data_IF_375933581100
#
_entry.id   IF_375933581100
#
_cell.length_a   1.000
_cell.length_b   1.000
_cell.length_c   1.000
_cell.angle_alpha   90.00
_cell.angle_beta   90.00
_cell.angle_gamma   90.00
#
_symmetry.space_group_name_H-M   'P 1'
#
loop_
_entity.id
_entity.type
_entity.pdbx_description
1 polymer ?
#
# COMPACT_ATOMS: atom_id res chain seq x y z
N UNK A 1 53.78 4.71 34.03
CA UNK A 1 53.06 3.33 34.01
C UNK A 1 52.17 3.36 32.77
N UNK A 2 50.77 3.73 33.65
CA UNK A 2 49.63 4.41 32.52
C UNK A 2 49.76 4.65 31.19
N UNK A 3 50.32 5.50 30.97
CA UNK A 3 50.70 6.01 29.67
C UNK A 3 51.08 4.73 28.98
N UNK A 4 52.55 3.88 29.16
CA UNK A 4 52.75 2.92 28.48
C UNK A 4 52.11 1.88 28.37
N UNK A 5 51.08 1.43 29.40
CA UNK A 5 50.43 0.28 29.16
C UNK A 5 49.32 1.08 28.02
N UNK A 6 48.80 2.16 28.15
CA UNK A 6 47.21 2.53 26.99
C UNK A 6 48.33 2.90 25.69
N UNK A 7 49.56 3.16 25.43
CA UNK A 7 50.26 2.51 24.23
C UNK A 7 50.04 1.05 23.73
N UNK A 8 50.88 0.35 24.91
CA UNK A 8 50.20 -1.45 24.81
C UNK A 8 49.35 -1.34 23.85
N UNK A 9 48.13 -1.30 24.83
CA UNK A 9 46.91 -1.47 24.76
C UNK A 9 46.73 -0.96 23.13
N UNK A 10 46.68 0.27 22.85
CA UNK A 10 46.53 0.96 21.77
C UNK A 10 47.38 0.21 20.64
N UNK A 11 48.28 0.20 20.50
CA UNK A 11 49.22 -0.78 19.85
C UNK A 11 48.43 -2.15 19.22
N UNK A 12 48.47 -2.65 20.22
CA UNK A 12 48.58 -4.43 19.66
C UNK A 12 46.55 -4.31 19.36
N UNK A 13 45.63 -3.72 20.06
CA UNK A 13 44.57 -3.50 19.38
C UNK A 13 44.55 -3.13 17.87
N UNK A 14 45.25 -2.14 17.18
CA UNK A 14 45.43 -1.67 15.83
C UNK A 14 46.18 -2.82 15.34
N UNK A 15 47.11 -3.61 15.76
CA UNK A 15 47.82 -4.55 15.13
C UNK A 15 46.74 -6.24 15.17
N UNK A 16 45.82 -5.78 16.05
CA UNK A 16 45.01 -7.42 15.87
C UNK A 16 43.68 -7.11 14.97
N UNK A 17 43.45 -5.70 14.54
CA UNK A 17 42.73 -5.34 13.40
C UNK A 17 43.16 -5.42 11.93
N UNK A 18 44.33 -5.94 11.86
CA UNK A 18 45.32 -6.30 10.57
C UNK A 18 44.99 -7.81 10.04
N UNK A 19 44.10 -8.84 11.02
CA UNK A 19 44.24 -9.40 10.84
C UNK A 19 42.72 -9.88 10.22
N UNK A 20 42.27 -11.13 9.16
CA UNK A 20 40.92 -11.78 9.24
C UNK A 20 39.61 -12.12 10.44
N UNK A 21 39.01 -11.59 10.58
CA UNK A 21 38.06 -10.97 11.79
C UNK A 21 39.23 -10.66 13.14
N UNK A 22 39.53 -9.57 12.86
CA UNK A 22 40.68 -8.98 13.96
C UNK A 22 39.38 -8.09 14.09
N UNK A 23 38.52 -7.30 13.64
CA UNK A 23 37.45 -6.22 14.05
C UNK A 23 37.29 -7.22 15.20
N UNK A 24 35.84 -7.85 14.85
CA UNK A 24 35.31 -8.73 16.43
C UNK A 24 36.04 -8.89 17.50
N UNK A 25 37.18 -9.55 17.92
CA UNK A 25 38.50 -9.74 18.57
C UNK A 25 38.30 -7.80 18.98
N UNK A 26 39.16 -7.19 18.54
CA UNK A 26 39.35 -5.86 18.92
C UNK A 26 37.96 -5.02 19.77
N UNK A 27 37.40 -5.01 18.69
CA UNK A 27 35.76 -4.68 19.49
C UNK A 27 35.50 -4.97 20.65
N UNK A 28 35.35 -6.56 20.64
CA UNK A 28 34.77 -7.17 22.07
C UNK A 28 36.23 -7.03 23.47
N UNK A 29 37.36 -7.11 23.21
CA UNK A 29 38.39 -6.77 24.27
C UNK A 29 38.16 -5.46 23.94
N UNK A 30 38.50 -4.53 23.15
CA UNK A 30 37.99 -3.24 24.22
C UNK A 30 36.54 -2.13 25.24
N UNK A 31 35.70 -3.19 24.66
CA UNK A 31 34.30 -3.49 25.33
C UNK A 31 34.45 -4.34 26.98
N UNK A 32 35.16 -5.20 27.14
CA UNK A 32 35.35 -6.06 28.26
C UNK A 32 36.49 -5.57 29.00
N UNK A 33 37.23 -4.09 28.62
CA UNK A 33 38.58 -3.25 29.32
C UNK A 33 37.71 -2.31 29.63
N UNK A 34 36.31 -1.47 28.96
CA UNK A 34 36.23 -0.39 29.37
C UNK A 34 35.01 -1.21 30.34
N UNK A 35 34.10 -2.14 30.27
CA UNK A 35 33.26 -2.41 31.38
C UNK A 35 33.93 -2.99 32.47
N UNK A 36 34.99 -3.30 32.39
CA UNK A 36 35.68 -3.96 33.44
C UNK A 36 36.79 -3.25 34.41
N UNK A 37 36.38 -1.65 34.50
CA UNK A 37 36.98 -0.52 34.68
C UNK A 37 38.70 -0.39 34.14
N UNK A 38 39.14 -0.99 33.77
CA UNK A 38 40.43 -1.66 33.22
C UNK A 38 41.15 0.15 32.44
N UNK A 39 39.93 0.69 31.59
CA UNK A 39 40.63 1.74 30.73
C UNK A 39 39.43 2.62 30.56
N UNK A 40 39.50 4.17 30.54
CA UNK A 40 38.44 4.69 30.24
C UNK A 40 37.62 5.69 31.45
N UNK A 41 38.86 5.54 32.55
CA UNK A 41 38.30 6.08 34.14
C UNK A 41 38.37 7.90 34.18
N UNK A 42 38.88 8.07 33.43
CA UNK A 42 38.95 9.81 33.23
C UNK A 42 37.88 10.32 32.18
N UNK A 43 37.02 10.88 33.04
CA UNK A 43 35.19 11.15 32.17
C UNK A 43 36.18 12.46 30.83
N UNK A 44 37.03 13.23 31.09
CA UNK A 44 37.76 14.06 29.73
C UNK A 44 38.71 13.12 29.23
N UNK A 45 38.73 12.03 28.94
CA UNK A 45 39.07 11.28 27.84
C UNK A 45 38.31 10.84 26.72
N UNK A 46 37.95 11.98 25.63
CA UNK A 46 37.08 11.47 24.39
C UNK A 46 37.97 10.36 23.32
N UNK A 47 39.26 10.20 23.82
CA UNK A 47 40.30 9.08 22.86
C UNK A 47 40.11 7.85 22.66
N UNK A 48 39.48 7.35 23.83
CA UNK A 48 39.07 5.91 24.04
C UNK A 48 37.25 5.67 23.90
N UNK A 49 36.76 6.91 24.11
CA UNK A 49 35.31 6.79 23.41
C UNK A 49 35.30 6.95 21.48
N UNK A 50 35.95 7.88 20.81
CA UNK A 50 36.58 7.55 19.45
C UNK A 50 37.16 6.56 19.20
N UNK A 51 38.10 5.73 19.71
CA UNK A 51 38.92 4.55 19.56
C UNK A 51 37.49 3.80 19.48
N UNK A 52 37.18 3.24 20.44
CA UNK A 52 35.66 2.48 20.68
C UNK A 52 34.83 2.98 19.42
N UNK A 53 34.26 3.91 19.04
CA UNK A 53 33.09 3.90 17.95
C UNK A 53 33.93 3.69 16.67
N UNK A 54 34.98 4.08 16.60
CA UNK A 54 35.94 3.31 15.26
C UNK A 54 36.05 1.98 14.81
N UNK A 55 36.32 1.14 15.66
CA UNK A 55 36.20 -0.53 15.96
C UNK A 55 34.66 -0.83 15.75
N UNK A 56 33.75 -0.11 16.59
CA UNK A 56 31.85 -0.73 16.53
C UNK A 56 31.79 -0.49 14.68
N UNK A 57 32.43 0.54 14.05
CA UNK A 57 32.08 0.90 13.11
C UNK A 57 32.82 -0.06 11.71
N UNK A 58 33.82 0.10 12.09
CA UNK A 58 34.74 -1.28 11.42
C UNK A 58 34.08 -2.55 10.99
N UNK A 59 33.69 -2.83 12.11
CA UNK A 59 33.18 -4.62 12.80
C UNK A 59 31.53 -5.13 12.35
N UNK A 60 31.17 -3.08 12.09
CA UNK A 60 29.91 -3.81 11.59
C UNK A 60 29.50 -3.39 10.16
N UNK A 61 30.88 -2.75 9.36
CA UNK A 61 30.80 -2.38 7.97
C UNK A 61 30.74 -3.96 7.59
N UNK A 62 32.08 -4.79 8.37
CA UNK A 62 32.05 -6.10 7.96
C UNK A 62 30.92 -6.90 8.01
N UNK A 63 30.08 -6.91 8.72
CA UNK A 63 28.79 -7.54 9.25
C UNK A 63 27.84 -6.88 8.15
N UNK A 64 27.67 -6.00 7.90
CA UNK A 64 26.92 -5.34 6.92
C UNK A 64 27.23 -5.64 5.91
N UNK A 65 28.45 -6.27 5.27
CA UNK A 65 28.48 -6.93 4.31
C UNK A 65 28.63 -8.37 3.92
N UNK A 66 27.91 -8.94 4.79
CA UNK A 66 28.01 -10.48 4.78
C UNK A 66 26.45 -10.41 4.83
N UNK A 67 26.11 -12.07 3.92
CA UNK A 67 24.47 -11.91 3.81
C UNK A 67 23.64 -12.79 4.36
N UNK A 68 24.16 -13.06 5.77
CA UNK A 68 23.62 -13.35 7.29
C UNK A 68 23.72 -12.78 8.04
N UNK A 69 24.66 -11.49 8.42
CA UNK A 69 25.24 -10.80 9.23
C UNK A 69 24.48 -9.77 9.78
N UNK A 70 23.91 -8.94 8.41
CA UNK A 70 23.69 -7.57 8.31
C UNK A 70 22.51 -7.15 9.74
N UNK A 71 21.54 -8.06 9.94
CA UNK A 71 21.19 -8.06 11.23
C UNK A 71 21.54 -7.48 12.09
N UNK A 72 22.65 -8.43 12.72
CA UNK A 72 23.99 -7.97 13.59
C UNK A 72 24.47 -6.79 13.77
N UNK A 73 24.73 -6.66 12.53
CA UNK A 73 25.44 -5.45 11.82
C UNK A 73 25.12 -4.13 12.00
N UNK A 74 23.73 -3.99 12.02
CA UNK A 74 22.86 -3.01 12.07
C UNK A 74 22.68 -2.46 13.33
N UNK A 75 22.14 -3.61 13.91
CA UNK A 75 22.23 -3.22 15.64
C UNK A 75 23.42 -2.94 16.17
N UNK A 76 25.13 -3.06 15.70
CA UNK A 76 26.07 -2.99 16.32
C UNK A 76 26.61 -1.43 16.25
N UNK A 77 26.16 -0.81 14.72
CA UNK A 77 25.67 0.54 14.13
C UNK A 77 24.92 1.54 14.78
N UNK A 78 24.03 0.99 15.57
CA UNK A 78 22.66 1.75 16.51
C UNK A 78 23.71 2.13 17.73
N UNK A 79 24.82 1.10 18.15
CA UNK A 79 25.57 1.24 19.38
C UNK A 79 26.49 2.94 18.99
N UNK A 80 26.65 2.91 18.01
CA UNK A 80 27.82 3.89 17.43
C UNK A 80 26.67 5.44 17.60
N UNK A 81 27.32 6.83 18.40
CA UNK A 81 26.43 7.85 17.92
C UNK A 81 27.09 8.12 16.56
N UNK A 82 25.64 9.01 15.81
CA UNK A 82 25.25 9.54 14.84
C UNK A 82 25.53 8.93 13.46
N UNK A 83 25.04 7.58 13.31
CA UNK A 83 25.43 6.55 12.33
C UNK A 83 23.88 6.20 11.18
N UNK A 84 22.57 7.31 11.51
CA UNK A 84 21.54 6.84 11.39
C UNK A 84 21.32 7.17 9.08
N UNK A 85 22.16 7.84 8.90
CA UNK A 85 22.45 8.15 7.48
C UNK A 85 23.05 6.45 6.17
N UNK A 86 24.39 6.65 7.30
CA UNK A 86 25.38 5.55 7.18
C UNK A 86 24.51 3.88 6.77
N UNK A 87 23.58 4.00 8.31
CA UNK A 87 23.05 2.70 8.10
C UNK A 87 21.88 2.22 7.18
N UNK A 88 21.56 3.53 6.69
CA UNK A 88 19.94 3.66 5.81
C UNK A 88 20.82 3.42 4.54
N UNK A 89 22.38 3.75 4.35
CA UNK A 89 23.11 4.13 2.83
C UNK A 89 22.86 2.17 2.92
N UNK A 90 23.75 1.89 4.04
CA UNK A 90 23.75 0.22 4.02
C UNK A 90 22.59 -0.36 3.90
N UNK A 91 21.24 -0.40 4.15
CA UNK A 91 20.34 -0.99 3.88
C UNK A 91 19.57 -0.77 3.20
N UNK A 92 19.48 0.22 2.02
CA UNK A 92 19.31 0.57 0.64
C UNK A 92 20.55 -0.68 0.06
N UNK A 93 21.17 -0.81 -0.21
CA UNK A 93 22.37 -1.68 -0.60
C UNK A 93 22.37 -3.05 -0.83
N UNK A 94 21.39 -3.35 0.68
CA UNK A 94 21.41 -4.54 0.60
C UNK A 94 20.42 -5.66 -0.79
N UNK A 95 20.53 -6.71 -1.53
CA UNK A 95 20.04 -7.08 -2.41
C UNK A 95 18.44 -7.70 -2.07
N UNK A 96 17.87 -7.39 -2.58
CA UNK A 96 16.47 -7.91 -2.29
C UNK A 96 16.45 -9.24 -3.15
N UNK A 97 16.18 -10.28 -2.93
CA UNK A 97 15.78 -11.53 -3.73
C UNK A 97 14.54 -12.18 -3.48
N UNK A 98 14.00 -12.02 -1.96
CA UNK A 98 12.70 -12.70 -1.58
C UNK A 98 11.86 -11.88 -0.75
N UNK A 99 10.76 -11.89 -0.87
CA UNK A 99 9.63 -11.37 0.11
C UNK A 99 9.88 -10.98 1.40
N UNK A 100 10.63 -12.20 2.18
CA UNK A 100 10.93 -12.34 3.54
C UNK A 100 11.92 -11.35 3.68
N UNK A 101 13.13 -11.27 2.94
CA UNK A 101 14.70 -10.27 3.20
C UNK A 101 13.98 -8.83 3.32
N UNK A 102 13.08 -8.31 2.17
CA UNK A 102 12.03 -7.10 2.58
C UNK A 102 11.61 -6.91 3.08
N UNK A 103 10.97 -7.42 3.95
CA UNK A 103 10.09 -7.43 5.18
C UNK A 103 10.95 -7.22 6.54
N UNK A 104 12.19 -8.17 6.46
CA UNK A 104 13.19 -7.99 7.46
C UNK A 104 14.03 -6.35 7.12
N UNK A 105 14.27 -5.74 6.36
CA UNK A 105 14.82 -4.89 6.10
C UNK A 105 13.70 -3.81 6.46
N UNK A 106 12.31 -3.64 6.28
CA UNK A 106 11.33 -2.96 6.48
C UNK A 106 11.19 -2.98 8.20
N UNK A 107 11.18 -4.02 8.30
CA UNK A 107 11.04 -4.11 10.22
C UNK A 107 12.36 -3.66 10.69
N UNK A 108 13.15 -3.68 10.42
CA UNK A 108 14.73 -3.13 10.89
C UNK A 108 14.52 -1.29 10.75
N UNK A 109 14.17 -0.97 9.60
CA UNK A 109 14.09 0.85 8.64
C UNK A 109 12.73 1.17 10.12
N UNK A 110 11.51 0.64 10.56
CA UNK A 110 10.67 1.40 10.67
C UNK A 110 10.82 1.28 12.48
N UNK A 111 11.54 0.37 13.05
CA UNK A 111 12.27 0.10 14.36
C UNK A 111 13.74 1.40 14.39
N UNK A 112 13.54 1.71 13.53
CA UNK A 112 14.92 3.05 13.48
C UNK A 112 13.86 4.49 12.52
N UNK A 113 12.49 4.44 12.38
CA UNK A 113 11.90 5.37 11.83
C UNK A 113 12.77 5.52 10.37
N UNK A 114 12.84 5.01 9.72
CA UNK A 114 13.96 5.50 8.23
C UNK A 114 12.23 5.11 7.54
N UNK A 115 11.48 6.27 7.43
CA UNK A 115 10.48 5.98 6.58
C UNK A 115 10.68 6.23 4.94
N UNK A 116 11.26 7.13 4.57
CA UNK A 116 12.58 7.13 3.51
C UNK A 116 12.34 5.85 3.07
N UNK A 117 13.47 4.72 3.41
CA UNK A 117 13.59 3.68 2.93
C UNK A 117 12.57 2.59 3.24
N UNK A 118 11.53 2.80 3.72
CA UNK A 118 10.61 1.66 4.10
C UNK A 118 9.57 2.16 2.78
N UNK A 119 9.57 3.16 2.42
CA UNK A 119 8.98 3.81 1.05
C UNK A 119 9.65 3.00 -0.33
N UNK A 120 11.35 2.99 -0.25
CA UNK A 120 11.63 2.98 -1.20
C UNK A 120 11.83 1.12 -1.57
N UNK A 121 12.08 0.89 -0.28
CA UNK A 121 11.87 -0.62 -0.45
C UNK A 121 10.63 -1.24 -0.48
N UNK A 122 9.57 -0.94 -0.30
CA UNK A 122 8.01 -1.08 -0.90
C UNK A 122 8.05 -0.74 -2.19
N UNK A 123 8.34 0.58 -2.86
CA UNK A 123 7.76 0.57 -4.12
C UNK A 123 8.40 -0.28 -4.95
N UNK A 124 9.98 -0.85 -4.57
CA UNK A 124 10.88 -1.99 -5.72
C UNK A 124 10.29 -3.00 -5.47
N UNK A 125 9.44 -3.64 -4.28
CA UNK A 125 8.50 -4.79 -4.58
C UNK A 125 7.38 -4.82 -4.93
N UNK A 126 6.66 -3.62 -4.93
CA UNK A 126 5.60 -3.07 -6.02
C UNK A 126 6.14 -3.17 -7.50
N UNK A 127 6.89 -2.32 -7.74
CA UNK A 127 7.18 -2.72 -8.91
C UNK A 127 7.83 -3.97 -9.18
N UNK A 128 8.01 -4.79 -8.95
CA UNK A 128 8.43 -6.43 -9.00
C UNK A 128 7.40 -7.10 -9.05
N UNK A 129 6.54 -6.75 -7.98
CA UNK A 129 5.27 -7.88 -8.04
C UNK A 129 3.91 -7.11 -9.21
N UNK A 130 4.35 -6.18 -9.68
CA UNK A 130 3.35 -5.67 -10.95
C UNK A 130 3.79 -6.01 -12.20
N UNK A 131 5.24 -6.58 -12.55
CA UNK A 131 5.82 -7.19 -13.30
C UNK A 131 5.49 -8.62 -13.52
N UNK A 132 5.32 -9.31 -12.84
CA UNK A 132 4.91 -10.58 -12.24
C UNK A 132 3.83 -10.92 -12.45
N UNK A 133 2.68 -9.87 -12.63
CA UNK A 133 1.11 -9.94 -13.00
C UNK A 133 0.19 -10.01 -11.34
N UNK A 134 1.22 -10.18 -9.84
CA UNK A 134 0.33 -10.31 -9.03
C UNK A 134 -0.27 -9.08 -7.91
N UNK A 135 -0.94 -8.56 -8.87
CA UNK A 135 -1.95 -7.57 -8.34
C UNK A 135 -2.03 -7.23 -6.39
N UNK A 136 -2.50 -9.10 -6.11
CA UNK A 136 -2.78 -8.84 -4.77
C UNK A 136 -1.18 -8.45 -3.58
N UNK A 137 -0.44 -9.29 -4.32
CA UNK A 137 0.91 -8.67 -4.15
C UNK A 137 1.38 -7.38 -3.84
N UNK A 138 1.36 -6.89 -5.02
CA UNK A 138 1.47 -5.50 -5.47
C UNK A 138 1.03 -4.24 -4.25
N UNK A 139 -0.64 -4.68 -3.94
CA UNK A 139 -1.26 -4.19 -3.36
C UNK A 139 -1.06 -4.06 -1.71
N UNK A 140 0.02 -5.16 -1.22
CA UNK A 140 0.27 -5.20 0.36
C UNK A 140 1.45 -4.32 0.30
N UNK A 141 2.55 -4.28 -0.59
CA UNK A 141 3.38 -3.51 -0.98
C UNK A 141 3.20 -2.03 -0.71
N UNK A 142 2.28 -1.81 -1.53
CA UNK A 142 1.26 -0.05 -1.93
C UNK A 142 0.38 -0.14 -0.51
N UNK A 143 -0.12 -0.67 0.26
CA UNK A 143 -0.58 -0.39 1.81
C UNK A 143 0.08 0.19 2.41
N UNK A 144 2.09 -0.39 2.32
CA UNK A 144 2.99 0.08 3.16
C UNK A 144 3.71 1.44 2.59
N UNK A 145 3.77 1.36 1.61
CA UNK A 145 4.45 2.46 0.68
C UNK A 145 3.43 3.61 0.54
N UNK A 146 2.50 3.47 0.64
CA UNK A 146 1.30 5.07 0.39
C UNK A 146 1.27 5.58 -0.95
N UNK A 147 1.80 4.86 -1.69
CA UNK A 147 2.39 5.37 -3.14
C UNK A 147 1.07 5.39 -3.78
N UNK A 148 0.71 6.87 -3.96
CA UNK A 148 -0.82 7.06 -5.18
C UNK A 148 -0.40 6.89 -6.29
N UNK A 149 0.66 6.73 -6.84
CA UNK A 149 1.13 6.24 -8.43
C UNK A 149 0.99 5.23 -8.55
N UNK A 150 1.19 3.88 -7.37
CA UNK A 150 1.25 2.25 -7.79
C UNK A 150 -0.14 2.15 -7.35
N UNK A 151 -0.87 3.26 -6.67
CA UNK A 151 -2.26 2.77 -6.43
C UNK A 151 -3.27 2.86 -7.45
N UNK A 152 -2.61 4.22 -7.96
CA UNK A 152 -3.91 4.34 -9.65
C UNK A 152 -3.47 2.92 -10.31
N UNK A 153 -1.93 2.93 -10.40
CA UNK A 153 -1.81 1.77 -11.63
C UNK A 153 -2.55 0.50 -11.32
N UNK A 154 -2.79 -0.20 -9.94
CA UNK A 154 -3.39 -0.70 -9.70
C UNK A 154 -5.01 -0.75 -9.83
N UNK A 155 -5.13 0.38 -9.47
CA UNK A 155 -7.08 0.57 -9.71
C UNK A 155 -6.94 0.33 -11.56
N UNK A 156 -6.25 0.77 -12.17
CA UNK A 156 -6.14 0.84 -13.63
C UNK A 156 -6.21 -0.22 -14.56
N UNK A 157 -5.27 -1.28 -13.71
CA UNK A 157 -5.08 -2.57 -14.15
C UNK A 157 -6.26 -3.19 -13.84
N UNK A 158 -6.96 -3.23 -12.63
CA UNK A 158 -8.26 -3.78 -12.47
C UNK A 158 -9.69 -3.56 -12.80
N UNK A 159 -9.34 -1.96 -13.43
CA UNK A 159 -10.38 -1.63 -14.01
C UNK A 159 -10.69 -2.16 -15.15
N UNK A 160 -9.45 -1.80 -16.29
CA UNK A 160 -9.12 -2.28 -17.71
C UNK A 160 -9.95 -3.98 -18.08
N UNK A 161 -8.93 -4.78 -16.75
CA UNK A 161 -9.07 -6.53 -16.56
C UNK A 161 -10.56 -6.56 -16.59
N UNK A 162 -11.80 -5.95 -15.51
CA UNK A 162 -12.80 -6.00 -15.08
C UNK A 162 -13.96 -5.47 -16.40
N UNK A 163 -13.00 -4.82 -17.42
CA UNK A 163 -14.22 -3.74 -18.28
C UNK A 163 -13.96 -5.19 -19.78
N UNK A 164 -12.57 -5.53 -19.30
CA UNK A 164 -12.79 -6.91 -20.75
C UNK A 164 -13.74 -7.77 -20.57
N UNK A 165 -13.61 -8.54 -19.37
CA UNK A 165 -14.08 -10.01 -18.60
C UNK A 165 -14.81 -9.72 -18.52
N UNK A 166 -15.66 -8.69 -17.75
CA UNK A 166 -16.92 -8.33 -16.61
C UNK A 166 -17.02 -9.87 -15.91
N UNK A 167 -15.81 -10.30 -15.52
CA UNK A 167 -15.59 -11.10 -14.15
C UNK A 167 -15.42 -10.37 -13.27
N UNK A 168 -15.81 -10.98 -12.16
CA UNK A 168 -15.58 -10.65 -10.69
C UNK A 168 -14.19 -11.32 -10.26
N UNK A 169 -13.35 -12.09 -10.64
CA UNK A 169 -11.69 -12.57 -10.43
C UNK A 169 -11.16 -11.47 -10.12
N UNK A 170 -10.74 -12.04 -8.73
CA UNK A 170 -10.00 -10.43 -8.04
C UNK A 170 -10.49 -9.71 -7.28
N UNK A 171 -11.92 -9.65 -7.07
CA UNK A 171 -12.11 -9.51 -5.72
C UNK A 171 -11.61 -9.63 -4.10
N UNK A 172 -11.65 -10.77 -4.03
CA UNK A 172 -10.39 -11.57 -3.06
C UNK A 172 -9.48 -10.48 -2.73
N UNK A 173 -8.84 -10.26 -3.68
CA UNK A 173 -7.67 -8.63 -3.63
C UNK A 173 -7.79 -7.76 -2.22
N UNK A 174 -9.42 -7.61 -3.05
CA UNK A 174 -9.84 -6.14 -2.22
C UNK A 174 -10.53 -6.20 -0.53
N UNK A 175 -10.89 -7.68 -0.40
CA UNK A 175 -11.67 -8.00 0.52
C UNK A 175 -11.03 -7.31 2.42
N UNK A 176 -9.61 -7.42 1.68
CA UNK A 176 -8.51 -7.17 3.05
C UNK A 176 -8.72 -5.91 3.19
N UNK A 177 -8.61 -4.65 2.00
CA UNK A 177 -7.79 -3.65 2.36
C UNK A 177 -8.19 -2.36 3.55
N UNK A 178 -9.69 -2.54 4.33
CA UNK A 178 -9.56 -1.65 4.79
C UNK A 178 -9.55 -0.11 5.36
N UNK A 179 -8.74 0.44 5.69
CA UNK A 179 -8.38 1.45 5.74
C UNK A 179 -7.65 2.09 4.95
N UNK A 180 -6.82 1.28 3.86
CA UNK A 180 -6.25 1.40 2.77
C UNK A 180 -6.35 1.57 1.31
N UNK A 181 -8.20 1.72 1.33
CA UNK A 181 -8.62 1.83 0.08
C UNK A 181 -8.35 3.79 -0.09
N UNK A 182 -8.25 4.44 0.70
CA UNK A 182 -8.33 5.68 1.34
C UNK A 182 -6.42 6.09 0.39
N UNK A 183 -5.96 5.15 -0.11
CA UNK A 183 -4.52 5.78 -0.20
C UNK A 183 -4.72 6.66 -1.86
N UNK A 184 -6.02 6.50 -2.39
CA UNK A 184 -6.19 7.06 -3.81
C UNK A 184 -7.39 7.36 -3.78
N UNK A 185 -8.07 8.26 -4.91
CA UNK A 185 -9.71 8.54 -5.14
C UNK A 185 -9.95 7.07 -6.07
N UNK A 186 -9.19 6.78 -7.38
CA UNK A 186 -9.42 5.28 -7.86
C UNK A 186 -9.23 4.14 -7.35
N UNK A 187 -8.21 3.56 -6.27
CA UNK A 187 -8.28 2.80 -5.73
C UNK A 187 -9.57 2.67 -4.65
N UNK A 188 -10.26 3.49 -3.72
CA UNK A 188 -10.88 3.75 -3.16
C UNK A 188 -12.32 3.41 -4.21
N UNK A 189 -12.38 4.19 -5.05
CA UNK A 189 -13.53 3.36 -6.08
C UNK A 189 -13.65 2.48 -6.34
N UNK A 190 -12.51 1.53 -6.84
CA UNK A 190 -12.47 0.09 -6.73
C UNK A 190 -12.50 -1.03 -5.60
N UNK A 191 -12.02 0.07 -4.41
CA UNK A 191 -12.49 -1.13 -3.26
C UNK A 191 -13.75 -0.93 -3.08
N UNK A 192 -15.01 0.49 -3.44
CA UNK A 192 -16.44 0.45 -3.12
C UNK A 192 -16.88 -0.30 -4.16
N UNK A 193 -16.21 0.01 -5.82
CA UNK A 193 -16.87 -1.20 -6.96
C UNK A 193 -17.49 -2.77 -6.28
N UNK A 194 -16.21 -3.23 -5.67
CA UNK A 194 -15.99 -4.25 -5.29
C UNK A 194 -17.23 -4.71 -3.99
N UNK A 195 -17.03 -3.91 -3.12
CA UNK A 195 -18.02 -4.14 -1.98
C UNK A 195 -19.08 -4.02 -2.53
N UNK A 196 -19.77 -3.16 -3.58
CA UNK A 196 -21.10 -3.10 -4.46
C UNK A 196 -21.42 -4.72 -4.75
N UNK A 197 -20.39 -5.16 -5.77
CA UNK A 197 -20.72 -6.75 -5.94
C UNK A 197 -20.87 -7.95 -5.19
N UNK A 198 -20.01 -7.36 -3.83
CA UNK A 198 -20.09 -8.46 -2.26
C UNK A 198 -21.23 -8.29 -2.09
N UNK A 199 -22.00 -6.90 -2.15
CA UNK A 199 -23.28 -7.21 -1.59
C UNK A 199 -24.36 -7.39 -2.68
N UNK A 200 -24.28 -7.08 -3.80
CA UNK A 200 -25.07 -7.59 -4.79
C UNK A 200 -25.03 -9.38 -4.80
N UNK A 201 -23.74 -10.16 -4.59
CA UNK A 201 -23.97 -11.38 -4.51
C UNK A 201 -24.64 -11.97 -3.33
N UNK A 202 -24.36 -11.20 -2.38
CA UNK A 202 -24.91 -11.64 -0.92
C UNK A 202 -26.33 -11.76 -0.78
N UNK A 203 -27.25 -10.79 -1.71
CA UNK A 203 -28.28 -10.97 -1.80
C UNK A 203 -28.86 -9.47 -1.30
N UNK A 204 -28.01 -8.44 -0.77
CA UNK A 204 -28.48 -7.25 0.04
C UNK A 204 -28.64 -6.15 -0.85
N UNK A 205 -29.31 -6.31 -2.10
CA UNK A 205 -29.93 -5.78 -2.62
C UNK A 205 -30.03 -4.23 -2.57
N UNK A 206 -30.58 -4.01 -1.48
CA UNK A 206 -30.69 -2.18 -1.41
C UNK A 206 -29.31 -1.21 -0.39
N UNK A 207 -28.29 -2.31 0.05
CA UNK A 207 -26.82 -1.79 0.08
C UNK A 207 -26.39 -1.29 -0.50
N UNK A 208 -26.64 -2.37 -1.55
CA UNK A 208 -25.77 -2.88 -3.21
C UNK A 208 -26.24 -1.22 -3.78
N UNK A 209 -27.49 -1.23 -4.25
CA UNK A 209 -27.78 0.27 -4.71
C UNK A 209 -28.24 1.44 -4.02
N UNK A 210 -27.11 1.36 -2.73
CA UNK A 210 -27.22 2.59 -2.14
C UNK A 210 -25.92 3.34 -2.17
N UNK A 211 -24.72 1.95 -2.59
CA UNK A 211 -23.83 2.22 -2.37
C UNK A 211 -23.10 2.59 -3.92
N UNK A 212 -23.95 2.12 -4.96
CA UNK A 212 -23.80 2.05 -5.95
C UNK A 212 -24.11 3.59 -6.73
N UNK A 213 -25.32 4.43 -6.32
CA UNK A 213 -26.04 5.46 -5.98
C UNK A 213 -24.61 6.45 -5.76
N UNK A 214 -24.16 5.77 -4.33
CA UNK A 214 -23.04 6.92 -3.63
C UNK A 214 -21.69 6.94 -4.59
N UNK A 215 -21.22 5.96 -5.29
CA UNK A 215 -20.07 6.15 -6.21
C UNK A 215 -20.17 6.78 -7.20
N UNK A 216 -21.56 6.96 -7.98
CA UNK A 216 -22.40 7.92 -9.02
C UNK A 216 -21.79 9.30 -8.47
N UNK A 217 -22.46 9.25 -7.33
CA UNK A 217 -22.56 10.84 -6.80
C UNK A 217 -21.30 11.93 -6.31
N UNK A 218 -20.49 10.29 -5.82
CA UNK A 218 -19.07 10.81 -5.65
C UNK A 218 -18.07 11.34 -6.66
N UNK A 219 -18.56 11.20 -7.80
CA UNK A 219 -17.83 11.16 -8.65
C UNK A 219 -15.95 10.74 -8.86
N UNK A 220 -16.20 9.82 -8.66
CA UNK A 220 -14.85 9.06 -8.23
C UNK A 220 -14.62 7.75 -9.56
N UNK A 221 -15.56 7.62 -9.82
CA UNK A 221 -15.84 6.56 -11.15
C UNK A 221 -14.96 7.20 -12.37
N UNK A 222 -13.75 6.52 -13.09
CA UNK A 222 -13.29 6.72 -14.04
C UNK A 222 -14.51 7.35 -15.35
N UNK A 223 -14.39 8.31 -15.96
CA UNK A 223 -15.99 8.34 -17.17
C UNK A 223 -16.02 7.46 -18.19
N UNK A 224 -14.75 7.11 -18.45
CA UNK A 224 -14.61 5.44 -19.72
C UNK A 224 -15.00 4.22 -18.60
N UNK A 225 -15.68 4.50 -17.43
CA UNK A 225 -16.05 2.90 -16.62
C UNK A 225 -17.53 3.51 -16.19
N UNK A 226 -17.54 4.77 -16.18
CA UNK A 226 -19.52 4.83 -15.92
C UNK A 226 -20.40 4.36 -16.44
N UNK A 227 -20.52 4.01 -17.91
CA UNK A 227 -21.62 3.00 -18.81
C UNK A 227 -21.40 1.86 -18.31
N UNK A 228 -20.06 1.09 -17.83
CA UNK A 228 -19.87 -0.40 -17.20
C UNK A 228 -20.85 -0.24 -15.81
N UNK A 229 -20.36 0.72 -15.07
CA UNK A 229 -21.66 0.43 -13.91
C UNK A 229 -22.76 0.72 -14.02
N UNK A 230 -23.51 1.53 -14.85
CA UNK A 230 -24.57 1.74 -15.54
C UNK A 230 -25.01 -0.06 -15.96
N UNK A 231 -24.53 -0.34 -17.07
CA UNK A 231 -24.83 -2.39 -17.61
C UNK A 231 -24.96 -2.51 -16.26
N UNK A 232 -24.00 -2.38 -14.98
CA UNK A 232 -24.03 -3.53 -14.11
C UNK A 232 -25.63 -3.51 -13.01
N UNK A 233 -25.39 -2.07 -12.85
CA UNK A 233 -27.20 -1.59 -12.60
C UNK A 233 -28.88 -2.27 -13.03
N UNK A 234 -28.08 -2.68 -14.43
CA UNK A 234 -29.69 -3.46 -15.34
C UNK A 234 -29.98 -4.40 -14.50
N UNK A 235 -29.47 -5.28 -13.99
CA UNK A 235 -30.23 -6.22 -13.10
C UNK A 235 -31.24 -5.70 -11.94
N UNK A 236 -30.62 -4.74 -11.10
CA UNK A 236 -31.29 -3.95 -10.36
C UNK A 236 -32.86 -3.39 -10.46
N UNK A 237 -31.93 -2.35 -11.72
CA UNK A 237 -32.99 -1.33 -12.25
C UNK A 237 -34.59 -2.33 -12.87
N UNK A 238 -34.00 -3.84 -13.46
CA UNK A 238 -35.00 -4.53 -13.69
C UNK A 238 -35.97 -5.49 -13.08
N UNK A 239 -35.23 -4.74 -11.54
CA UNK A 239 -36.01 -6.36 -10.31
C UNK A 239 -37.63 -5.73 -10.32
N UNK A 240 -38.58 -6.43 -9.56
CA UNK A 240 -40.00 -6.38 -9.31
C UNK A 240 -39.93 -5.45 -7.94
N UNK A 241 -39.09 -5.79 -7.30
CA UNK A 241 -39.03 -4.85 -6.38
C UNK A 241 -38.64 -3.65 -6.45
N UNK A 242 -39.02 -2.21 -5.55
CA UNK A 242 -38.77 -0.70 -5.90
C UNK A 242 -37.45 -0.57 -5.66
N UNK A 243 -36.19 -1.05 -6.25
CA UNK A 243 -35.01 -1.01 -5.27
C UNK A 243 -33.96 0.35 -5.33
N UNK A 244 -34.54 0.83 -7.22
CA UNK A 244 -33.98 2.45 -6.83
C UNK A 244 -35.48 3.36 -6.76
N UNK A 245 -35.27 4.39 -6.09
CA UNK A 245 -36.79 5.34 -5.99
C UNK A 245 -36.20 5.87 -7.07
N UNK A 246 -37.32 7.15 -6.92
CA UNK A 246 -37.39 8.18 -8.39
C UNK A 246 -36.54 8.93 -8.20
N UNK A 247 -35.71 9.31 -6.96
CA UNK A 247 -34.75 10.34 -7.23
C UNK A 247 -33.03 9.37 -7.74
N UNK A 248 -33.09 8.31 -7.20
CA UNK A 248 -32.09 7.28 -7.01
C UNK A 248 -32.04 7.70 -8.66
N UNK A 249 -33.30 7.18 -9.63
CA UNK A 249 -33.14 6.75 -11.10
C UNK A 249 -32.94 7.75 -11.45
N UNK A 250 -33.70 9.25 -11.18
CA UNK A 250 -32.74 10.50 -11.70
C UNK A 250 -31.61 10.73 -11.79
N UNK A 251 -30.46 10.29 -10.72
CA UNK A 251 -29.28 10.69 -10.44
C UNK A 251 -28.63 9.29 -11.52
N UNK A 252 -29.23 8.22 -12.00
CA UNK A 252 -28.88 6.97 -12.77
C UNK A 252 -28.46 7.76 -14.21
N UNK A 253 -29.85 8.30 -14.22
CA UNK A 253 -30.14 8.92 -16.09
C UNK A 253 -29.49 10.24 -16.14
N UNK A 254 -29.16 11.23 -14.98
CA UNK A 254 -28.43 11.98 -15.34
C UNK A 254 -26.96 11.45 -15.52
N UNK A 255 -26.36 10.60 -15.08
CA UNK A 255 -24.76 9.66 -14.92
C UNK A 255 -24.90 9.45 -16.61
N UNK A 256 -26.01 8.70 -16.99
CA UNK A 256 -26.00 7.99 -18.39
C UNK A 256 -26.22 9.65 -19.56
N UNK A 257 -26.94 10.55 -19.13
CA UNK A 257 -26.46 11.77 -19.90
C UNK A 257 -25.29 12.65 -20.23
N UNK A 258 -24.46 12.33 -18.83
CA UNK A 258 -22.98 13.13 -18.37
C UNK A 258 -22.08 12.26 -19.67
N UNK A 259 -22.76 10.75 -19.51
CA UNK A 259 -21.34 9.93 -20.17
C UNK A 259 -22.21 9.94 -21.79
N UNK A 260 -22.96 10.19 -22.42
CA UNK A 260 -23.20 10.63 -23.66
C UNK A 260 -23.02 11.50 -24.19
N UNK A 261 -22.72 12.61 -23.36
CA UNK A 261 -22.02 14.36 -23.52
C UNK A 261 -20.88 14.41 -23.60
N UNK A 262 -19.88 13.69 -23.03
CA UNK A 262 -18.30 13.58 -22.91
C UNK A 262 -17.89 12.73 -24.33
N UNK A 263 -18.29 13.37 -25.57
CA UNK A 263 -18.23 13.12 -26.73
C UNK A 263 -16.24 12.88 -27.14
N UNK A 264 -15.59 13.05 -26.56
CA UNK A 264 -14.14 12.72 -26.48
C UNK A 264 -13.78 10.96 -26.60
N UNK A 265 -15.15 10.11 -26.34
CA UNK A 265 -15.06 8.40 -26.45
C UNK A 265 -15.28 8.06 -27.68
N UNK A 266 -14.20 7.85 -28.64
CA UNK A 266 -14.33 6.95 -30.09
C UNK A 266 -14.73 5.92 -30.14
N UNK A 267 -15.50 6.25 -28.44
CA UNK A 267 -16.45 4.07 -28.65
C UNK A 267 -18.16 4.10 -28.96
N UNK A 268 -17.80 5.24 -29.20
CA UNK A 268 -19.88 5.99 -28.78
C UNK A 268 -20.32 5.14 -30.29
N UNK A 269 -20.14 4.72 -31.16
CA UNK A 269 -20.46 3.24 -31.89
C UNK A 269 -21.08 2.63 -31.36
N UNK A 270 -19.78 1.71 -30.51
CA UNK A 270 -19.51 -0.05 -29.51
C UNK A 270 -21.03 0.65 -28.26
N UNK A 271 -21.04 1.28 -27.68
CA UNK A 271 -22.04 1.71 -26.95
C UNK A 271 -23.56 1.59 -26.81
N UNK A 272 -23.83 2.44 -27.73
CA UNK A 272 -25.23 2.73 -28.70
C UNK A 272 -26.24 1.46 -27.98
N UNK A 273 -26.23 0.00 -28.62
CA UNK A 273 -26.85 -0.65 -28.06
C UNK A 273 -27.12 -0.87 -26.43
N UNK A 274 -25.79 -0.58 -25.58
CA UNK A 274 -25.68 -0.37 -24.01
C UNK A 274 -26.46 0.70 -23.90
N UNK A 275 -26.49 1.94 -24.18
CA UNK A 275 -26.87 3.28 -24.02
C UNK A 275 -28.57 3.11 -23.80
N UNK A 276 -29.25 2.15 -24.92
CA UNK A 276 -30.54 1.81 -25.48
C UNK A 276 -31.08 1.09 -24.07
N UNK A 277 -30.32 -0.05 -23.92
CA UNK A 277 -30.64 -1.23 -22.52
C UNK A 277 -30.62 -0.75 -21.56
N UNK A 278 -30.29 0.70 -21.62
CA UNK A 278 -29.61 1.45 -20.25
C UNK A 278 -30.99 2.25 -19.69
N UNK A 279 -31.46 2.98 -21.13
CA UNK A 279 -32.31 4.03 -21.15
C UNK A 279 -33.87 3.24 -20.66
N UNK A 280 -33.85 1.92 -21.62
CA UNK A 280 -35.08 1.12 -21.12
C UNK A 280 -35.67 0.58 -20.11
N UNK A 281 -34.39 0.33 -18.86
CA UNK A 281 -34.36 -0.38 -17.79
C UNK A 281 -34.69 1.15 -17.07
N UNK A 282 -34.10 1.93 -16.75
CA UNK A 282 -34.50 3.47 -16.06
C UNK A 282 -35.97 3.57 -16.41
N UNK A 283 -36.70 3.89 -17.81
CA UNK A 283 -37.50 4.31 -18.04
C UNK A 283 -38.55 3.46 -17.33
N UNK A 284 -38.40 2.12 -17.49
CA UNK A 284 -39.05 1.04 -16.40
C UNK A 284 -39.30 0.97 -15.18
N UNK A 285 -37.81 1.16 -14.54
CA UNK A 285 -37.60 1.51 -13.29
C UNK A 285 -38.88 2.88 -12.67
N UNK A 286 -38.69 3.56 -13.57
CA UNK A 286 -38.91 4.87 -13.09
C UNK A 286 -40.77 4.73 -13.13
N UNK A 287 -41.27 4.10 -14.08
CA UNK A 287 -42.85 4.05 -14.44
C UNK A 287 -43.03 2.95 -13.45
N UNK A 288 -42.71 2.00 -12.71
CA UNK A 288 -42.70 1.36 -11.67
C UNK A 288 -42.60 2.25 -10.48
N UNK A 289 -41.52 2.78 -10.05
CA UNK A 289 -41.52 3.43 -9.07
C UNK A 289 -43.15 4.63 -8.76
N UNK A 290 -42.98 5.50 -9.85
CA UNK A 290 -43.87 5.98 -10.03
C UNK A 290 -45.71 5.21 -9.37
N UNK A 291 -45.76 4.26 -9.74
CA UNK A 291 -46.94 3.53 -9.79
C UNK A 291 -46.80 3.32 -7.94
N UNK A 292 -46.06 2.98 -7.39
CA UNK A 292 -45.94 2.79 -6.10
C UNK A 292 -45.93 3.67 -5.06
N UNK A 293 -45.25 4.93 -5.74
CA UNK A 293 -44.97 6.34 -4.75
C UNK A 293 -46.51 6.49 -5.03
N UNK A 294 -47.29 6.50 -5.78
CA UNK A 294 -48.50 7.19 -5.78
C UNK A 294 -49.77 6.49 -4.66
N UNK A 295 -49.61 4.62 -4.97
CA UNK A 295 -50.04 3.74 -4.19
C UNK A 295 -50.30 3.99 -2.73
N UNK A 296 -49.02 3.89 -2.38
CA UNK A 296 -48.99 4.48 -0.87
C UNK A 296 -49.61 5.66 -0.27
N UNK A 297 -48.89 6.58 -1.38
CA UNK A 297 -50.09 8.36 -0.80
C UNK A 297 -51.58 8.12 -0.29
N UNK A 298 -52.40 7.59 -1.53
CA UNK A 298 -54.02 6.98 -1.50
C UNK A 298 -53.96 5.98 0.06
N UNK A 299 -53.00 5.08 0.24
CA UNK A 299 -53.68 4.46 1.66
C UNK A 299 -53.08 5.07 2.99
N UNK A 300 -51.97 5.76 2.42
CA UNK A 300 -52.03 7.37 3.48
C UNK A 300 -53.36 8.26 4.31
N UNK A 301 -53.68 7.95 3.01
CA UNK A 301 -55.18 9.42 3.01
C UNK A 301 -56.12 9.03 3.83
N UNK A 302 -56.52 7.05 4.20
CA UNK A 302 -57.63 6.71 4.53
C UNK A 302 -57.53 6.05 5.86
N UNK A 303 -56.55 6.57 6.87
CA UNK A 303 -56.36 6.36 7.89
C UNK A 303 -56.69 7.77 8.81
#
# INVERSE_FOLDING_TARGET
MHSILIYYYFFTITFFSSFNDGWWFAVHIMDLFIHGNYIGNDPNDHSMKRLRTYLLRNYADTLMSHCSLWQVGADYLDYCDSNRELLELYLERIPIKTEAEARKIIYLAKKRNLDNLVKTVSNIMTSKALSNGKLGTALTWVMISRDVRFADEIAERWLKDYAQHQKMEGLEIFKNMGSCMLVSDKLTFVGKYCEFHKLYCEGDLKNASSLLISLIASGLAPTNFQIIMLVDALPLLESLENIFSRKETYQLMKCLEDVIMNKDNKDTIDNSDRVNMIRLALVRNLSRSFVIETGDSESDGEM
#
